data_IF_361926007646
#
_entry.id   IF_361926007646
#
_cell.length_a   1.000
_cell.length_b   1.000
_cell.length_c   1.000
_cell.angle_alpha   90.00
_cell.angle_beta   90.00
_cell.angle_gamma   90.00
#
_symmetry.space_group_name_H-M   'P 1'
#
loop_
_entity.id
_entity.type
_entity.pdbx_description
1 polymer ?
#
# COMPACT_ATOMS: atom_id res chain seq x y z
N UNK A 1 7.61 -11.16 -57.36
CA UNK A 1 7.28 -12.39 -56.56
C UNK A 1 8.41 -13.05 -56.30
N UNK A 2 9.16 -12.84 -55.13
CA UNK A 2 10.53 -13.03 -54.49
C UNK A 2 9.97 -12.65 -53.19
N UNK A 3 9.56 -13.27 -51.70
CA UNK A 3 11.16 -13.85 -51.48
C UNK A 3 11.00 -15.15 -49.63
N UNK A 4 11.77 -16.10 -49.43
CA UNK A 4 11.33 -16.44 -48.57
C UNK A 4 11.83 -15.59 -47.26
N UNK A 5 11.24 -15.60 -45.84
CA UNK A 5 12.05 -15.21 -44.65
C UNK A 5 11.28 -16.14 -43.90
N UNK A 6 12.35 -17.37 -43.12
CA UNK A 6 12.03 -18.06 -42.31
C UNK A 6 12.79 -17.50 -40.75
N UNK A 7 12.62 -18.16 -39.65
CA UNK A 7 13.21 -17.43 -38.59
C UNK A 7 12.31 -17.36 -37.08
N UNK A 8 11.73 -17.53 -36.05
CA UNK A 8 11.80 -18.68 -34.81
C UNK A 8 12.01 -18.18 -33.57
N UNK A 9 11.45 -19.50 -33.01
CA UNK A 9 11.21 -19.25 -31.49
C UNK A 9 12.01 -18.13 -30.95
N UNK A 10 11.00 -17.29 -30.23
CA UNK A 10 12.34 -17.01 -28.14
C UNK A 10 10.88 -16.69 -27.76
N UNK A 11 10.95 -17.34 -26.27
CA UNK A 11 10.21 -17.57 -25.16
C UNK A 11 10.61 -15.69 -24.27
N UNK A 12 9.97 -15.05 -23.75
CA UNK A 12 10.42 -14.19 -22.43
C UNK A 12 10.72 -14.93 -21.50
N UNK A 13 12.16 -14.98 -21.41
CA UNK A 13 12.64 -14.67 -20.07
C UNK A 13 12.60 -13.55 -19.32
N UNK A 14 12.65 -13.91 -17.93
CA UNK A 14 12.87 -13.30 -16.65
C UNK A 14 13.84 -12.47 -16.81
N UNK A 15 13.58 -11.02 -16.44
CA UNK A 15 14.89 -10.74 -16.79
C UNK A 15 14.45 -10.26 -14.94
N UNK A 16 15.98 -9.95 -14.62
CA UNK A 16 16.28 -10.06 -13.46
C UNK A 16 16.72 -8.55 -13.56
N UNK A 17 16.53 -7.48 -12.72
CA UNK A 17 17.10 -6.20 -12.76
C UNK A 17 17.98 -6.21 -11.79
N UNK A 18 18.84 -6.28 -11.70
CA UNK A 18 19.81 -5.66 -10.53
C UNK A 18 20.04 -4.53 -10.78
N UNK A 19 19.88 -3.77 -9.47
CA UNK A 19 20.19 -2.48 -9.01
C UNK A 19 20.59 -2.47 -7.56
N UNK A 20 21.94 -2.89 -7.48
CA UNK A 20 22.55 -2.70 -6.36
C UNK A 20 22.53 -1.55 -5.37
N UNK A 21 21.84 -1.34 -3.94
CA UNK A 21 22.03 -0.19 -3.29
C UNK A 21 23.02 -1.12 -2.32
N UNK A 22 24.08 -1.11 -2.17
CA UNK A 22 25.14 -1.52 -0.72
C UNK A 22 24.40 -0.93 0.55
N UNK A 23 24.02 -1.53 1.73
CA UNK A 23 23.50 -1.49 2.77
C UNK A 23 25.53 -1.87 3.80
N UNK A 24 25.35 -0.85 4.11
CA UNK A 24 26.99 -0.56 4.79
C UNK A 24 26.67 -1.15 6.02
N UNK A 25 27.31 -2.30 6.30
CA UNK A 25 27.08 -2.54 7.80
C UNK A 25 28.03 -2.40 8.31
N UNK A 26 28.67 -1.20 9.15
CA UNK A 26 29.23 -1.06 10.02
C UNK A 26 29.61 -1.86 11.35
N UNK A 27 30.64 -2.91 10.27
CA UNK A 27 31.58 -4.06 11.61
C UNK A 27 31.97 -3.55 12.66
N UNK A 28 31.24 -3.90 14.01
CA UNK A 28 31.84 -2.90 15.09
C UNK A 28 32.49 -4.71 15.61
N UNK A 29 33.97 -4.28 15.61
CA UNK A 29 35.48 -5.04 15.61
C UNK A 29 35.05 -4.95 17.23
N UNK A 30 34.75 -6.43 17.78
CA UNK A 30 35.32 -6.76 19.42
C UNK A 30 36.05 -7.66 19.44
N UNK A 31 36.90 -7.56 19.75
CA UNK A 31 38.45 -8.32 19.99
C UNK A 31 38.25 -10.17 20.37
N UNK A 32 38.24 -11.05 19.81
CA UNK A 32 38.59 -12.24 20.76
C UNK A 32 39.29 -12.35 21.86
N UNK A 33 39.48 -12.64 22.69
CA UNK A 33 40.88 -12.26 23.65
C UNK A 33 41.41 -13.87 23.10
N UNK A 34 43.13 -13.94 23.27
CA UNK A 34 44.36 -15.04 22.68
C UNK A 34 43.98 -15.69 23.72
N UNK A 35 44.17 -16.86 22.71
CA UNK A 35 44.93 -18.25 23.58
C UNK A 35 46.77 -18.32 24.39
N UNK A 36 45.92 -18.60 25.25
CA UNK A 36 47.68 -19.08 26.11
C UNK A 36 47.45 -20.82 25.98
N UNK A 37 48.71 -20.72 25.19
CA UNK A 37 49.16 -22.61 25.44
C UNK A 37 49.33 -22.72 26.45
N UNK A 38 48.86 -23.99 27.35
CA UNK A 38 49.20 -24.33 28.31
C UNK A 38 49.17 -25.99 28.58
N UNK A 39 50.40 -26.77 28.67
CA UNK A 39 50.49 -27.76 28.28
C UNK A 39 49.83 -28.74 28.88
N UNK A 40 49.52 -30.18 28.91
CA UNK A 40 49.04 -31.88 29.87
C UNK A 40 47.71 -31.88 29.38
N UNK A 41 47.69 -33.21 28.17
CA UNK A 41 46.80 -34.32 28.39
C UNK A 41 46.89 -34.91 29.50
N UNK A 42 46.10 -35.29 30.27
CA UNK A 42 46.02 -37.05 30.37
C UNK A 42 44.80 -37.60 30.25
N UNK A 43 44.97 -38.41 29.49
CA UNK A 43 43.87 -39.15 28.58
C UNK A 43 43.47 -40.21 29.77
N UNK A 44 42.33 -41.40 29.50
CA UNK A 44 40.91 -41.02 30.31
C UNK A 44 40.75 -42.47 31.65
N UNK A 45 40.04 -42.02 32.02
CA UNK A 45 39.07 -43.35 32.94
C UNK A 45 38.04 -43.72 32.29
N UNK A 46 38.09 -45.20 31.98
CA UNK A 46 36.68 -45.75 31.37
C UNK A 46 35.81 -46.01 32.65
N UNK A 47 34.73 -45.22 32.77
CA UNK A 47 33.82 -45.71 33.33
C UNK A 47 32.64 -46.42 32.59
N UNK A 48 32.85 -47.27 32.48
CA UNK A 48 31.86 -48.28 31.96
C UNK A 48 30.92 -48.97 33.12
N UNK A 49 29.45 -49.06 33.19
CA UNK A 49 29.00 -49.64 34.00
C UNK A 49 28.09 -48.60 34.96
N UNK A 50 27.03 -47.84 34.49
CA UNK A 50 26.29 -47.71 35.36
C UNK A 50 25.42 -46.59 34.48
N UNK A 51 25.14 -47.10 33.71
CA UNK A 51 23.58 -46.55 32.81
C UNK A 51 22.79 -47.54 32.13
N UNK A 52 22.35 -48.50 32.52
CA UNK A 52 21.72 -49.42 32.23
C UNK A 52 20.17 -48.90 33.01
N UNK A 53 19.67 -48.01 32.64
CA UNK A 53 18.19 -47.86 33.11
C UNK A 53 17.63 -47.31 31.24
N UNK A 54 16.37 -48.42 30.97
CA UNK A 54 15.46 -47.76 29.95
C UNK A 54 15.58 -46.04 29.27
N UNK A 55 15.89 -46.41 28.17
CA UNK A 55 15.52 -44.94 27.41
C UNK A 55 14.70 -45.29 27.12
N UNK A 56 13.59 -43.88 27.80
CA UNK A 56 12.44 -43.79 26.86
C UNK A 56 12.63 -44.15 25.49
N UNK A 57 11.43 -44.76 24.36
CA UNK A 57 11.21 -44.85 23.57
C UNK A 57 11.19 -43.85 22.89
N UNK A 58 12.41 -43.56 21.67
CA UNK A 58 12.35 -42.44 21.11
C UNK A 58 10.52 -42.38 20.42
N UNK A 59 10.75 -41.36 20.59
CA UNK A 59 9.26 -40.87 19.85
C UNK A 59 9.47 -40.76 18.62
N UNK A 60 9.69 -42.16 18.04
CA UNK A 60 9.52 -42.61 16.80
C UNK A 60 8.24 -41.68 15.86
N UNK A 61 8.10 -40.56 15.33
CA UNK A 61 7.12 -40.17 14.00
C UNK A 61 7.91 -40.73 13.01
N UNK A 62 7.22 -41.52 12.63
CA UNK A 62 7.50 -42.25 11.31
C UNK A 62 7.92 -41.70 10.30
N UNK A 63 8.78 -41.98 9.86
CA UNK A 63 9.18 -41.38 8.04
C UNK A 63 7.39 -40.38 7.55
N UNK A 64 7.30 -41.73 7.17
CA UNK A 64 5.18 -41.90 6.65
C UNK A 64 4.62 -40.47 7.74
N UNK A 65 4.88 -40.28 8.73
CA UNK A 65 4.10 -39.27 9.50
C UNK A 65 4.86 -37.61 9.53
N UNK A 66 6.44 -37.83 9.09
CA UNK A 66 7.35 -36.45 8.78
C UNK A 66 6.26 -35.85 7.47
N UNK A 67 6.76 -36.68 6.42
CA UNK A 67 6.03 -36.50 4.50
C UNK A 67 4.94 -36.32 5.21
N UNK A 68 3.77 -36.85 5.87
CA UNK A 68 2.69 -36.03 5.55
C UNK A 68 2.37 -34.92 6.13
N UNK A 69 3.33 -34.72 7.67
CA UNK A 69 2.64 -33.41 8.17
C UNK A 69 3.87 -32.43 7.45
N UNK A 70 4.60 -32.81 6.58
CA UNK A 70 5.28 -31.47 5.64
C UNK A 70 4.37 -31.70 4.26
N UNK A 71 3.67 -32.15 4.20
CA UNK A 71 2.78 -32.41 2.71
C UNK A 71 1.72 -31.39 3.35
N UNK A 72 1.04 -31.49 4.51
CA UNK A 72 0.08 -30.53 5.53
C UNK A 72 0.32 -29.14 5.37
N UNK A 73 1.91 -29.10 5.96
CA UNK A 73 2.29 -27.85 5.75
C UNK A 73 2.26 -26.95 4.55
N UNK A 74 2.60 -27.45 3.93
CA UNK A 74 2.57 -27.05 2.31
C UNK A 74 1.12 -26.89 1.87
N UNK A 75 0.57 -27.58 1.99
CA UNK A 75 -1.29 -27.50 1.33
C UNK A 75 -1.35 -25.90 2.59
N UNK A 76 -1.64 -26.23 3.78
CA UNK A 76 -2.28 -24.95 4.42
C UNK A 76 -1.78 -23.99 4.38
N UNK A 77 -0.27 -23.86 3.60
CA UNK A 77 1.13 -22.29 3.29
C UNK A 77 0.05 -22.02 1.88
N UNK A 78 -0.31 -22.88 1.33
CA UNK A 78 -0.93 -22.62 -0.02
C UNK A 78 -1.79 -22.18 -0.34
N UNK A 79 -3.33 -22.46 0.82
CA UNK A 79 -4.04 -22.15 0.87
C UNK A 79 -4.20 -21.23 1.67
N UNK A 80 -3.41 -20.38 2.51
CA UNK A 80 -3.16 -19.49 3.39
C UNK A 80 -2.93 -18.06 1.94
N UNK A 81 -2.24 -18.48 1.23
CA UNK A 81 -1.73 -17.49 0.34
C UNK A 81 -2.64 -17.24 -0.81
N UNK A 82 -3.73 -18.37 -1.16
CA UNK A 82 -4.49 -18.21 -1.70
C UNK A 82 -5.77 -17.06 -0.92
N UNK A 83 -6.14 -17.57 0.55
CA UNK A 83 -7.08 -16.28 0.71
C UNK A 83 -6.81 -14.99 1.35
N UNK A 84 -5.11 -14.98 1.37
CA UNK A 84 -4.51 -13.53 1.80
C UNK A 84 -4.56 -12.83 0.51
N UNK A 85 -3.70 -13.48 -0.66
CA UNK A 85 -4.74 -12.86 -2.40
C UNK A 85 -5.82 -12.29 -2.23
N UNK A 86 -7.32 -13.30 -2.34
CA UNK A 86 -8.33 -12.75 -1.78
C UNK A 86 -8.92 -12.22 -1.27
N UNK A 87 -8.56 -11.97 0.37
CA UNK A 87 -8.57 -10.56 1.20
C UNK A 87 -8.12 -9.50 0.81
N UNK A 88 -6.92 -9.54 0.03
CA UNK A 88 -5.77 -8.33 -0.70
C UNK A 88 -6.77 -7.66 -1.68
N UNK A 89 -7.55 -8.59 -2.72
CA UNK A 89 -8.32 -8.19 -3.78
C UNK A 89 -9.79 -7.26 -3.32
N UNK A 90 -10.19 -8.01 -1.84
CA UNK A 90 -11.57 -7.39 -1.65
C UNK A 90 -10.33 -6.09 -0.76
N UNK A 91 -10.10 -5.86 0.33
CA UNK A 91 -9.80 -4.83 0.92
C UNK A 91 -9.46 -3.26 -0.57
N UNK A 92 -8.48 -3.98 -1.63
CA UNK A 92 -8.57 -2.87 -2.97
C UNK A 92 -10.13 -2.64 -3.23
N UNK A 93 -10.53 -3.20 -3.80
CA UNK A 93 -11.83 -3.29 -4.26
C UNK A 93 -12.52 -2.10 -3.34
N UNK A 94 -12.82 -2.38 -1.98
CA UNK A 94 -12.87 -1.72 -1.05
C UNK A 94 -12.80 -0.45 -1.10
N UNK A 95 -11.58 -0.23 -1.12
CA UNK A 95 -10.74 0.96 -0.79
C UNK A 95 -11.13 2.39 -2.28
N UNK A 96 -10.81 1.38 -4.07
CA UNK A 96 -11.32 1.97 -5.04
C UNK A 96 -12.98 2.41 -4.90
N UNK A 97 -13.55 1.70 -4.22
CA UNK A 97 -14.93 2.16 -4.16
C UNK A 97 -15.45 3.61 -2.86
N UNK A 98 -14.51 2.69 -2.03
CA UNK A 98 -14.90 4.17 -1.24
C UNK A 98 -13.79 5.81 -1.41
N UNK A 99 -12.70 5.37 -1.87
CA UNK A 99 -12.46 6.52 -2.54
C UNK A 99 -12.95 7.48 -3.96
N UNK A 100 -13.59 6.70 -4.58
CA UNK A 100 -14.68 7.22 -5.55
C UNK A 100 -16.08 8.11 -5.18
N UNK A 101 -16.25 6.85 -3.54
CA UNK A 101 -17.62 7.65 -2.99
C UNK A 101 -17.62 9.03 -2.31
N UNK A 102 -16.25 8.89 -2.30
CA UNK A 102 -15.62 10.39 -0.93
C UNK A 102 -15.43 11.41 -2.06
N UNK A 103 -14.83 11.07 -3.38
CA UNK A 103 -14.10 12.49 -4.26
C UNK A 103 -16.09 12.42 -4.69
N UNK A 104 -17.00 11.77 -5.11
CA UNK A 104 -18.47 12.13 -5.42
C UNK A 104 -18.79 13.29 -4.15
N UNK A 105 -18.52 12.77 -3.09
CA UNK A 105 -18.99 13.66 -1.87
C UNK A 105 -18.57 14.69 -1.96
N UNK A 106 -17.45 14.99 -1.93
CA UNK A 106 -16.35 16.22 -2.25
C UNK A 106 -16.94 17.30 -3.37
N UNK A 107 -16.91 16.20 -4.58
CA UNK A 107 -18.16 17.08 -5.43
C UNK A 107 -19.62 17.90 -5.58
N UNK A 108 -20.03 16.81 -4.97
CA UNK A 108 -21.58 17.50 -4.76
C UNK A 108 -21.52 18.49 -3.91
N UNK A 109 -20.73 18.10 -2.82
CA UNK A 109 -20.78 19.35 -1.37
C UNK A 109 -20.55 21.04 -2.26
N UNK A 110 -19.34 20.59 -3.26
CA UNK A 110 -18.70 21.81 -4.08
C UNK A 110 -19.71 22.39 -4.78
N UNK A 111 -20.26 21.82 -5.29
CA UNK A 111 -21.62 21.91 -6.39
C UNK A 111 -22.43 23.07 -5.73
N UNK A 112 -23.02 21.96 -4.81
CA UNK A 112 -23.90 22.76 -3.69
C UNK A 112 -23.33 24.11 -2.87
N UNK A 113 -22.38 24.31 -2.21
CA UNK A 113 -21.70 25.76 -2.23
C UNK A 113 -21.44 27.02 -3.38
N UNK A 114 -21.28 26.03 -4.40
CA UNK A 114 -21.31 26.87 -5.63
C UNK A 114 -23.07 27.70 -5.93
N UNK A 115 -23.67 26.72 -5.74
CA UNK A 115 -25.29 27.25 -5.85
C UNK A 115 -25.74 28.35 -5.02
N UNK A 116 -25.27 27.59 -3.71
CA UNK A 116 -25.51 29.13 -2.75
C UNK A 116 -25.16 30.22 -2.99
N UNK A 117 -24.19 29.87 -3.01
CA UNK A 117 -23.16 31.25 -3.20
C UNK A 117 -23.43 32.29 -4.98
N UNK A 118 -23.56 31.21 -6.00
CA UNK A 118 -24.71 31.87 -6.74
C UNK A 118 -26.24 32.44 -7.01
N UNK A 119 -26.91 31.78 -5.93
CA UNK A 119 -27.90 32.87 -5.43
C UNK A 119 -27.88 33.77 -4.70
N UNK A 120 -27.32 34.15 -3.44
CA UNK A 120 -26.42 35.16 -2.95
C UNK A 120 -26.08 35.94 -3.90
N UNK A 121 -25.41 35.81 -4.68
CA UNK A 121 -24.94 36.89 -5.37
C UNK A 121 -26.01 37.26 -6.93
N UNK A 122 -26.78 36.65 -6.88
CA UNK A 122 -27.84 36.91 -7.66
C UNK A 122 -29.22 37.62 -7.51
N UNK A 123 -29.31 37.36 -5.71
CA UNK A 123 -29.87 38.15 -5.03
C UNK A 123 -29.71 39.53 -5.18
N UNK A 124 -28.12 39.76 -4.72
CA UNK A 124 -27.86 41.08 -4.31
C UNK A 124 -27.59 41.89 -5.36
N UNK A 125 -27.50 41.04 -6.45
CA UNK A 125 -27.34 41.89 -8.19
C UNK A 125 -29.22 42.65 -8.58
N UNK A 126 -29.94 41.61 -7.81
CA UNK A 126 -31.35 42.02 -8.24
C UNK A 126 -31.55 43.32 -7.21
N UNK A 127 -30.85 42.74 -5.57
CA UNK A 127 -31.51 44.48 -5.28
C UNK A 127 -30.49 45.84 -5.67
N UNK A 128 -29.41 45.60 -5.82
CA UNK A 128 -28.76 46.53 -6.60
C UNK A 128 -29.68 47.06 -7.65
N UNK A 129 -29.83 46.38 -8.76
CA UNK A 129 -30.83 46.90 -9.73
C UNK A 129 -32.50 47.79 -9.30
N UNK A 130 -32.59 46.83 -8.44
CA UNK A 130 -33.91 47.63 -8.05
C UNK A 130 -33.97 48.86 -7.07
N UNK A 131 -32.39 49.27 -6.51
CA UNK A 131 -32.10 50.77 -6.19
C UNK A 131 -31.53 51.59 -7.03
N UNK A 132 -30.82 51.28 -8.39
CA UNK A 132 -30.71 51.74 -9.48
C UNK A 132 -31.81 52.53 -10.16
N UNK A 133 -32.62 51.68 -10.43
CA UNK A 133 -34.16 51.59 -11.24
C UNK A 133 -34.80 52.59 -10.49
N UNK A 134 -34.96 52.64 -8.80
CA UNK A 134 -35.90 53.92 -8.13
C UNK A 134 -34.82 55.20 -8.29
N UNK A 135 -33.63 55.40 -8.08
CA UNK A 135 -32.74 55.98 -8.47
C UNK A 135 -33.14 57.14 -9.56
N UNK A 136 -32.70 56.29 -10.84
CA UNK A 136 -33.12 56.42 -12.06
C UNK A 136 -34.75 57.37 -12.30
N UNK A 137 -35.32 56.60 -11.52
CA UNK A 137 -37.10 57.25 -11.49
C UNK A 137 -37.38 58.43 -10.92
N UNK A 138 -36.24 58.62 -9.47
CA UNK A 138 -36.32 59.91 -9.25
C UNK A 138 -35.55 61.15 -9.93
N UNK A 139 -34.38 60.81 -10.51
CA UNK A 139 -34.03 62.07 -11.07
C UNK A 139 -34.98 62.15 -12.74
N UNK A 140 -36.04 61.33 -12.63
CA UNK A 140 -36.50 61.70 -13.96
C UNK A 140 -38.05 62.63 -13.84
N UNK A 141 -38.23 62.03 -12.18
CA UNK A 141 -39.52 62.90 -12.16
C UNK A 141 -39.56 63.84 -11.74
N UNK A 142 -38.29 64.49 -10.73
CA UNK A 142 -37.79 65.34 -9.98
C UNK A 142 -37.48 66.35 -11.50
N UNK A 143 -37.42 66.47 -12.44
CA UNK A 143 -37.48 67.22 -13.68
C UNK A 143 -35.76 67.75 -13.33
N UNK A 144 -34.92 67.21 -12.61
CA UNK A 144 -33.69 67.75 -12.64
C UNK A 144 -32.99 67.74 -14.15
N UNK A 145 -33.21 66.48 -14.89
CA UNK A 145 -32.71 66.66 -16.75
C UNK A 145 -33.10 67.95 -17.29
N UNK A 146 -34.27 68.57 -16.74
CA UNK A 146 -34.62 69.84 -17.46
C UNK A 146 -34.40 71.05 -17.53
N UNK A 147 -33.14 71.16 -16.43
CA UNK A 147 -32.38 72.39 -15.87
C UNK A 147 -31.21 72.61 -16.33
N UNK A 148 -30.77 71.68 -17.32
CA UNK A 148 -29.16 71.50 -17.75
C UNK A 148 -29.74 71.81 -19.12
N UNK A 149 -30.49 72.57 -19.54
CA UNK A 149 -30.61 72.64 -20.98
C UNK A 149 -31.37 74.08 -22.03
N UNK A 150 -31.49 74.84 -20.43
CA UNK A 150 -31.50 76.12 -20.88
C UNK A 150 -30.30 77.28 -20.50
#
# INVERSE_FOLDING_TARGET
MDEKAEQQKQEPGFASEDNGEAFNLENNDKSLPVVPTGDETPQPKPMHDAFSEKSPAPLLFSHGDLQRNTQQFVDDINAKRKRDTDSLAEVRKALEVQATSTANTIEETLVGVYEENSKVIQDKLQEIFAVLDRICKYFTTAGIVQIYHQ
#
